data_IF_517373911657
#
_entry.id   IF_517373911657
#
_cell.length_a   1.000
_cell.length_b   1.000
_cell.length_c   1.000
_cell.angle_alpha   90.00
_cell.angle_beta   90.00
_cell.angle_gamma   90.00
#
_symmetry.space_group_name_H-M   'P 1'
#
loop_
_entity.id
_entity.type
_entity.pdbx_description
1 polymer ?
#
# COMPACT_ATOMS: atom_id res chain seq x y z
N UNK A 1 -11.83 23.12 13.93
CA UNK A 1 -10.67 22.75 13.04
C UNK A 1 -10.17 21.44 13.38
N UNK A 2 -10.05 19.97 12.40
CA UNK A 2 -9.65 19.02 12.86
C UNK A 2 -8.56 18.88 12.73
N UNK A 3 -7.57 18.41 13.95
CA UNK A 3 -6.04 18.85 13.53
C UNK A 3 -5.70 17.29 13.41
N UNK A 4 -4.75 16.98 12.19
CA UNK A 4 -4.34 15.74 11.58
C UNK A 4 -2.72 15.81 12.32
N UNK A 5 -2.54 14.98 13.29
CA UNK A 5 -1.33 14.56 13.98
C UNK A 5 -0.15 14.21 12.96
N UNK A 6 0.71 14.76 12.94
CA UNK A 6 2.25 13.64 11.79
C UNK A 6 2.82 12.45 12.56
N UNK A 7 2.26 12.92 14.27
CA UNK A 7 2.02 11.00 14.50
C UNK A 7 2.08 9.43 14.18
N UNK A 8 1.07 9.80 13.60
CA UNK A 8 0.46 8.93 12.75
C UNK A 8 0.90 8.22 11.33
N UNK A 9 2.00 9.35 11.17
CA UNK A 9 2.37 9.46 9.40
C UNK A 9 3.88 8.73 10.00
N UNK A 10 4.25 9.23 11.37
CA UNK A 10 5.36 8.69 11.44
C UNK A 10 5.49 7.07 11.79
N UNK A 11 4.41 6.90 12.60
CA UNK A 11 4.03 5.71 13.57
C UNK A 11 3.97 4.51 12.36
N UNK A 12 3.28 4.84 11.22
CA UNK A 12 3.40 4.25 10.00
C UNK A 12 4.61 3.56 8.97
N UNK A 13 5.50 4.86 8.92
CA UNK A 13 6.99 4.49 8.38
C UNK A 13 7.53 3.52 9.21
N UNK A 14 7.82 3.78 10.60
CA UNK A 14 8.34 2.84 11.23
C UNK A 14 8.06 1.46 11.27
N UNK A 15 6.68 1.54 11.21
CA UNK A 15 5.92 -0.26 11.11
C UNK A 15 6.41 -0.45 9.14
N UNK A 16 6.65 0.05 8.54
CA UNK A 16 6.76 0.15 7.38
C UNK A 16 8.54 -0.96 7.07
N UNK A 17 8.97 0.30 7.61
CA UNK A 17 10.51 0.25 7.57
C UNK A 17 10.64 -1.77 8.79
N UNK A 18 10.14 -1.56 9.83
CA UNK A 18 9.95 -2.81 10.41
C UNK A 18 9.54 -4.16 9.81
N UNK A 19 8.79 -4.06 9.39
CA UNK A 19 8.24 -5.60 7.93
C UNK A 19 8.88 -5.27 6.72
N UNK A 20 9.68 -4.33 6.50
CA UNK A 20 10.30 -3.98 4.37
C UNK A 20 11.87 -4.81 5.05
N UNK A 21 12.06 -4.89 6.80
CA UNK A 21 13.54 -5.39 6.96
C UNK A 21 13.41 -6.95 7.07
N UNK A 22 12.49 -7.69 7.45
CA UNK A 22 12.06 -8.69 7.32
C UNK A 22 11.39 -9.50 5.53
N UNK A 23 11.17 -8.67 5.02
CA UNK A 23 10.66 -9.05 3.30
C UNK A 23 11.85 -9.22 2.62
N UNK A 24 11.86 -10.14 2.01
CA UNK A 24 12.49 -10.07 0.18
C UNK A 24 12.97 -8.93 -0.21
N UNK A 25 14.09 -8.36 -0.95
CA UNK A 25 13.64 -6.97 -1.79
C UNK A 25 13.08 -7.51 -2.95
N UNK A 26 12.21 -6.56 -3.02
CA UNK A 26 11.47 -6.09 -4.33
C UNK A 26 11.96 -5.73 -5.06
N UNK A 27 12.14 -6.64 -6.40
CA UNK A 27 13.04 -6.65 -8.19
C UNK A 27 12.11 -6.57 -8.73
N UNK A 28 11.03 -6.75 -8.83
CA UNK A 28 9.81 -6.78 -9.33
C UNK A 28 8.50 -6.75 -9.00
N UNK A 29 7.63 -5.86 -10.74
CA UNK A 29 5.80 -5.90 -9.70
C UNK A 29 5.32 -7.12 -9.36
N UNK A 30 4.53 -7.12 -8.19
CA UNK A 30 3.77 -7.97 -8.18
C UNK A 30 2.35 -7.82 -8.44
N UNK A 31 1.61 -9.03 -8.17
CA UNK A 31 0.48 -9.21 -8.45
C UNK A 31 -0.29 -9.28 -7.21
N UNK A 32 -1.43 -8.57 -7.41
CA UNK A 32 -2.73 -8.86 -5.92
C UNK A 32 -2.12 -10.50 -5.53
N UNK A 33 -1.60 -11.37 -5.02
CA UNK A 33 -1.82 -12.62 -4.49
C UNK A 33 -1.05 -12.62 -3.21
N UNK A 34 -0.84 -14.50 -2.95
CA UNK A 34 -0.10 -14.34 -1.74
C UNK A 34 -1.48 -14.79 -0.29
N UNK A 35 -2.51 -15.34 -1.25
CA UNK A 35 -2.94 -15.81 -0.04
C UNK A 35 -4.46 -14.94 0.31
N UNK A 36 -5.17 -15.35 1.04
CA UNK A 36 -6.76 -15.02 1.98
C UNK A 36 -6.41 -13.52 2.16
N UNK A 37 -5.70 -13.36 3.50
CA UNK A 37 -4.93 -12.39 3.94
C UNK A 37 -4.42 -11.58 3.56
N UNK A 38 -3.15 -11.62 2.47
CA UNK A 38 -2.71 -10.65 1.62
C UNK A 38 -3.70 -10.37 0.85
N UNK A 39 -4.56 -11.06 -0.11
CA UNK A 39 -5.66 -10.54 -0.82
C UNK A 39 -6.26 -9.57 -0.33
N UNK A 40 -6.70 -9.62 0.76
CA UNK A 40 -7.74 -8.44 1.69
C UNK A 40 -6.85 -7.68 2.22
N UNK A 41 -5.18 -7.32 2.58
CA UNK A 41 -5.35 -6.35 2.36
C UNK A 41 -4.55 -5.31 0.83
N UNK A 42 -4.39 -6.20 0.16
CA UNK A 42 -4.50 -5.29 -1.04
C UNK A 42 -5.64 -4.91 -1.51
N UNK A 43 -7.10 -5.62 -1.20
CA UNK A 43 -8.24 -4.68 -1.01
C UNK A 43 -8.65 -3.85 -0.15
N UNK A 44 -7.77 -3.76 0.42
CA UNK A 44 -8.15 -2.37 1.66
C UNK A 44 -7.04 -1.55 0.83
N UNK A 45 -6.03 -2.05 0.40
CA UNK A 45 -5.24 -0.70 -0.50
C UNK A 45 -5.37 0.07 -1.14
N UNK A 46 -6.53 -0.90 -2.25
CA UNK A 46 -7.09 -0.48 -3.46
C UNK A 46 -8.03 0.63 -3.13
N UNK A 47 -8.91 0.61 -1.67
CA UNK A 47 -9.71 1.23 -1.26
C UNK A 47 -9.33 2.60 -0.59
N UNK A 48 -7.72 2.45 -0.04
CA UNK A 48 -7.09 3.69 0.57
C UNK A 48 -6.71 4.71 -0.59
N UNK A 49 -6.66 4.07 -1.77
CA UNK A 49 -6.40 4.70 -2.86
C UNK A 49 -7.13 5.40 -3.84
N UNK A 50 -8.79 4.73 -3.25
CA UNK A 50 -9.74 5.50 -4.17
C UNK A 50 -10.22 6.27 -2.96
N UNK A 51 -10.03 6.21 -1.82
CA UNK A 51 -10.62 7.70 -0.94
C UNK A 51 -9.44 8.86 -1.04
N UNK A 52 -7.87 8.11 -1.54
CA UNK A 52 -7.15 9.32 -1.80
C UNK A 52 -7.62 10.17 -2.98
N UNK A 53 -8.10 9.11 -4.14
CA UNK A 53 -8.36 10.32 -5.14
C UNK A 53 -9.79 10.92 -4.80
N UNK A 54 -11.11 10.60 -4.25
CA UNK A 54 -11.91 11.33 -3.45
C UNK A 54 -11.54 12.54 -3.04
N UNK A 55 -9.94 12.27 -1.95
CA UNK A 55 -9.96 13.80 -0.87
C UNK A 55 -9.04 14.74 -2.35
N UNK A 56 -8.42 14.38 -2.92
CA UNK A 56 -7.33 15.29 -4.17
C UNK A 56 -8.04 16.21 -4.16
N UNK A 57 -9.46 15.90 -4.98
CA UNK A 57 -10.34 17.37 -5.61
C UNK A 57 -10.31 18.64 -4.31
N UNK A 58 -11.11 17.99 -3.13
CA UNK A 58 -11.27 18.38 -1.96
C UNK A 58 -9.78 19.56 -1.02
N UNK A 59 -8.61 19.11 -1.83
CA UNK A 59 -7.48 19.69 -1.13
C UNK A 59 -7.18 20.97 -2.41
N UNK A 60 -7.67 20.49 -3.98
CA UNK A 60 -7.22 21.52 -4.61
C UNK A 60 -8.01 22.78 -4.46
N UNK A 61 -9.43 22.49 -3.97
CA UNK A 61 -9.90 23.49 -3.44
C UNK A 61 -10.05 24.46 -2.03
N UNK A 62 -9.16 23.46 -1.71
CA UNK A 62 -8.70 24.26 -0.53
C UNK A 62 -9.56 23.98 0.49
N UNK A 63 -10.43 23.17 0.32
CA UNK A 63 -11.50 23.20 1.85
C UNK A 63 -10.70 22.31 2.64
N UNK A 64 -9.83 21.45 2.28
CA UNK A 64 -9.24 20.61 3.61
C UNK A 64 -7.34 20.61 3.98
N UNK A 65 -7.16 20.39 4.61
CA UNK A 65 -5.65 20.32 4.19
C UNK A 65 -4.93 19.28 4.06
N UNK A 66 -3.55 19.13 3.88
CA UNK A 66 -3.09 18.33 3.01
C UNK A 66 -2.39 17.30 3.77
N UNK A 67 -2.51 17.28 5.16
CA UNK A 67 -2.01 16.03 5.86
C UNK A 67 -3.21 14.53 5.82
N UNK A 68 -4.33 15.01 5.97
CA UNK A 68 -4.82 13.28 5.34
C UNK A 68 -4.48 12.65 4.16
N UNK A 69 -3.96 13.78 3.31
CA UNK A 69 -3.44 13.52 2.12
C UNK A 69 -2.21 12.32 2.39
N UNK A 70 -1.33 13.27 2.71
CA UNK A 70 0.26 12.43 3.86
C UNK A 70 0.10 11.04 4.37
N UNK A 71 -1.27 11.28 5.13
CA UNK A 71 -1.48 9.62 5.70
C UNK A 71 -2.01 8.60 4.78
N UNK A 72 -2.97 9.24 4.05
CA UNK A 72 -3.67 8.30 3.12
C UNK A 72 -2.13 7.30 2.16
N UNK A 73 -1.98 8.61 1.86
CA UNK A 73 -0.09 7.87 0.70
C UNK A 73 0.65 6.27 1.86
N UNK A 74 1.00 6.97 2.84
CA UNK A 74 1.87 6.23 3.79
C UNK A 74 0.91 5.09 3.92
N UNK A 75 -0.35 4.83 4.28
CA UNK A 75 -1.16 3.69 4.55
C UNK A 75 -1.10 2.79 3.62
N UNK A 76 -1.08 3.26 2.24
CA UNK A 76 -1.49 2.42 1.36
C UNK A 76 -0.30 1.84 1.34
N UNK A 77 1.13 2.19 1.13
CA UNK A 77 2.27 1.48 1.60
C UNK A 77 2.49 0.69 2.65
N UNK A 78 1.89 1.27 3.96
CA UNK A 78 1.94 0.51 4.83
C UNK A 78 0.61 -1.24 4.46
N UNK A 79 0.11 -1.23 4.04
CA UNK A 79 -1.47 -1.95 3.59
C UNK A 79 -0.37 -3.13 2.43
N UNK A 80 0.68 -2.35 1.55
CA UNK A 80 1.07 -3.13 0.61
C UNK A 80 2.15 -4.41 1.51
N UNK A 81 3.16 -3.70 1.98
CA UNK A 81 4.36 -4.23 2.27
C UNK A 81 3.52 -5.58 3.58
N UNK A 82 2.68 -5.09 4.29
CA UNK A 82 1.97 -6.19 5.12
C UNK A 82 1.28 -7.08 4.38
N UNK A 83 0.63 -6.66 3.23
CA UNK A 83 -0.07 -8.14 2.19
C UNK A 83 1.42 -8.81 1.83
N UNK A 84 2.29 -8.16 1.65
CA UNK A 84 4.03 -8.91 1.38
C UNK A 84 4.39 -9.37 2.44
N UNK A 85 4.29 -9.11 3.70
CA UNK A 85 4.63 -10.01 5.14
C UNK A 85 3.77 -11.28 4.79
N UNK A 86 2.34 -10.77 5.36
CA UNK A 86 1.11 -11.66 5.59
C UNK A 86 1.12 -12.94 4.50
N UNK A 87 1.67 -13.12 3.31
CA UNK A 87 1.96 -13.99 2.21
C UNK A 87 3.31 -14.73 2.65
N UNK A 88 4.06 -14.31 3.01
CA UNK A 88 5.49 -14.52 3.72
C UNK A 88 5.08 -15.79 4.52
N UNK A 89 4.13 -15.01 5.91
CA UNK A 89 4.12 -16.30 6.83
C UNK A 89 3.27 -16.94 6.73
N UNK A 90 2.40 -16.97 5.93
CA UNK A 90 1.27 -18.15 4.87
C UNK A 90 2.08 -18.94 4.46
N UNK A 91 3.72 -19.04 3.89
CA UNK A 91 4.18 -19.58 3.24
C UNK A 91 3.88 -19.66 1.86
N UNK A 92 3.26 -18.46 1.62
CA UNK A 92 2.61 -18.50 -0.24
C UNK A 92 3.23 -17.71 -1.17
N UNK A 93 3.40 -17.89 -2.08
CA UNK A 93 4.49 -17.34 -3.19
C UNK A 93 3.73 -16.19 -3.77
N UNK A 94 4.35 -14.97 -3.85
CA UNK A 94 3.94 -13.76 -4.48
C UNK A 94 4.23 -14.15 -6.14
N UNK A 95 3.05 -13.60 -6.87
CA UNK A 95 3.05 -13.71 -8.38
C UNK A 95 3.31 -13.21 -9.23
N UNK A 96 4.91 -12.68 -9.45
CA UNK A 96 5.79 -12.13 -10.41
C UNK A 96 4.48 -11.47 -11.05
N UNK A 97 4.24 -10.05 -11.91
CA UNK A 97 4.19 -9.88 -13.15
C UNK A 97 5.26 -10.33 -14.52
N UNK A 98 4.47 -10.77 -15.38
CA UNK A 98 5.59 -11.35 -16.47
C UNK A 98 4.78 -10.34 -17.73
N UNK A 99 5.76 -9.17 -18.35
CA UNK A 99 5.04 -8.89 -19.71
C UNK A 99 5.01 -10.08 -20.44
N UNK A 100 3.97 -11.01 -21.53
CA UNK A 100 3.84 -11.41 -22.33
C UNK A 100 4.46 -10.60 -23.60
N UNK A 101 5.40 -10.52 -24.09
CA UNK A 101 5.84 -9.61 -25.31
C UNK A 101 4.90 -10.60 -26.82
N UNK A 102 4.63 -10.01 -27.64
CA UNK A 102 3.17 -10.10 -28.38
C UNK A 102 4.03 -11.33 -29.73
N UNK A 103 5.37 -11.33 -29.43
CA UNK A 103 6.45 -12.36 -30.36
C UNK A 103 6.24 -13.57 -29.97
N UNK A 104 5.33 -14.27 -29.16
CA UNK A 104 6.11 -15.51 -29.15
C UNK A 104 3.96 -16.34 -28.86
N UNK A 105 3.31 -15.81 -30.77
CA UNK A 105 2.47 -16.87 -31.11
C UNK A 105 3.03 -17.49 -32.69
#
# INVERSE_FOLDING_TARGET
KTTFSDKYVADLENWIDEYTAELPPLTNFILPSGGKSATHMHLARSICRRAERSLTPLIRAEEIGPEPLKYLNRLSDFLFTTARYAAMKEGREEIIYRRIHADEK
#
